data_IF_294221896413
#
_entry.id   IF_294221896413
#
_cell.length_a   1.000
_cell.length_b   1.000
_cell.length_c   1.000
_cell.angle_alpha   90.00
_cell.angle_beta   90.00
_cell.angle_gamma   90.00
#
_symmetry.space_group_name_H-M   'P 1'
#
loop_
_entity.id
_entity.type
_entity.pdbx_description
1 polymer ?
#
# COMPACT_ATOMS: atom_id res chain seq x y z
N UNK A 1 -12.02 -4.14 -0.10
CA UNK A 1 -11.86 -2.68 -0.08
C UNK A 1 -12.43 -1.58 0.84
N UNK A 2 -12.44 -1.61 2.09
CA UNK A 2 -13.32 -0.23 3.09
C UNK A 2 -12.95 0.98 2.83
N UNK A 3 -13.56 1.34 1.73
CA UNK A 3 -13.25 3.12 1.79
C UNK A 3 -14.33 4.07 1.84
N UNK A 4 -15.74 3.54 1.64
CA UNK A 4 -17.12 3.60 2.42
C UNK A 4 -17.22 4.86 3.05
N UNK A 5 -15.94 5.49 3.76
CA UNK A 5 -16.17 6.62 4.54
C UNK A 5 -14.77 7.76 4.36
N UNK A 6 -14.74 9.14 4.63
CA UNK A 6 -13.53 9.62 4.40
C UNK A 6 -12.51 9.11 4.22
N UNK A 7 -12.04 8.09 5.47
CA UNK A 7 -11.10 7.60 5.91
C UNK A 7 -10.94 5.63 5.31
N UNK A 8 -9.96 5.51 5.02
CA UNK A 8 -9.64 4.35 4.57
C UNK A 8 -8.12 3.83 4.96
N UNK A 9 -8.68 2.36 5.49
CA UNK A 9 -7.58 1.39 6.45
C UNK A 9 -7.27 0.67 5.23
N UNK A 10 -5.98 0.20 5.30
CA UNK A 10 -5.78 -1.09 4.68
C UNK A 10 -4.65 -2.11 4.84
N UNK A 11 -4.86 -3.03 5.77
CA UNK A 11 -3.55 -4.35 6.22
C UNK A 11 -3.54 -5.25 5.23
N UNK A 12 -2.13 -5.64 4.41
CA UNK A 12 -1.83 -6.34 3.89
C UNK A 12 -0.39 -7.03 4.48
N UNK A 13 -0.15 -8.57 4.37
CA UNK A 13 0.81 -9.33 4.75
C UNK A 13 0.76 -10.78 3.99
N UNK A 14 1.57 -11.07 3.99
CA UNK A 14 2.51 -12.22 3.34
C UNK A 14 3.59 -13.07 4.01
N UNK A 15 3.29 -14.27 4.32
CA UNK A 15 4.33 -15.04 4.97
C UNK A 15 4.54 -16.14 4.24
N UNK A 16 6.17 -16.61 3.80
CA UNK A 16 6.44 -17.40 3.09
C UNK A 16 7.09 -18.95 4.30
N UNK A 17 6.23 -20.00 4.60
CA UNK A 17 7.04 -20.61 5.03
C UNK A 17 7.59 -21.65 4.17
N UNK A 18 9.16 -21.37 4.97
CA UNK A 18 10.50 -21.96 4.51
C UNK A 18 11.51 -21.23 4.09
N UNK A 19 11.17 -20.19 3.74
CA UNK A 19 12.08 -18.47 3.52
C UNK A 19 12.12 -17.83 5.11
N UNK A 20 11.57 -18.20 5.92
CA UNK A 20 11.18 -17.44 7.56
C UNK A 20 10.85 -15.84 6.33
N UNK A 21 10.40 -15.92 5.95
CA UNK A 21 10.11 -14.23 4.94
C UNK A 21 8.61 -13.37 5.38
N UNK A 22 8.59 -12.64 6.24
CA UNK A 22 7.16 -11.73 5.94
C UNK A 22 7.69 -10.53 5.31
N UNK A 23 6.63 -10.63 5.01
CA UNK A 23 6.02 -8.64 4.29
C UNK A 23 4.22 -8.37 5.19
N UNK A 24 4.67 -7.37 5.52
CA UNK A 24 3.13 -6.87 5.86
C UNK A 24 3.00 -5.13 6.00
N UNK A 25 2.30 -4.35 5.10
CA UNK A 25 1.82 -3.29 5.18
C UNK A 25 0.50 -2.84 6.05
N UNK A 26 0.71 -1.54 6.57
CA UNK A 26 -0.62 -0.70 6.98
C UNK A 26 -0.67 0.19 6.03
N UNK A 27 -1.53 0.75 5.87
CA UNK A 27 -2.19 2.09 5.30
C UNK A 27 -3.62 2.92 5.65
N UNK A 28 -2.92 3.94 5.65
CA UNK A 28 -4.16 5.12 6.12
C UNK A 28 -4.55 5.72 4.78
N UNK A 29 -5.31 6.13 4.32
CA UNK A 29 -5.86 7.05 3.43
C UNK A 29 -6.88 7.91 3.70
N UNK A 30 -6.97 8.98 3.26
CA UNK A 30 -8.03 10.30 2.85
C UNK A 30 -8.37 10.28 1.74
N UNK A 31 -9.83 10.77 1.51
CA UNK A 31 -10.40 10.91 0.27
C UNK A 31 -10.30 12.29 -0.13
N UNK A 32 -9.59 12.88 -1.11
CA UNK A 32 -9.00 14.14 -1.68
C UNK A 32 -10.28 14.41 -2.77
N UNK A 33 -10.80 13.66 -3.57
CA UNK A 33 -11.57 14.01 -4.50
C UNK A 33 -12.69 12.90 -4.70
N UNK A 34 -13.57 13.57 -5.33
CA UNK A 34 -14.64 12.45 -5.76
C UNK A 34 -15.15 12.58 -6.89
N UNK A 35 -15.22 11.93 -7.68
CA UNK A 35 -15.99 12.59 -9.36
C UNK A 35 -17.84 11.60 -9.36
N UNK A 36 -17.99 11.87 -10.44
CA UNK A 36 -19.19 11.29 -10.57
C UNK A 36 -19.22 9.80 -10.88
N UNK A 37 -20.37 8.99 -10.60
CA UNK A 37 -20.15 7.48 -11.05
C UNK A 37 -19.14 6.43 -9.80
N UNK A 38 -19.11 7.54 -8.90
CA UNK A 38 -18.27 6.54 -7.23
C UNK A 38 -16.89 6.31 -7.17
N UNK A 39 -15.88 7.36 -8.24
CA UNK A 39 -14.44 7.64 -8.63
C UNK A 39 -14.10 8.38 -7.35
N UNK A 40 -12.93 7.60 -7.03
CA UNK A 40 -12.28 8.49 -5.70
C UNK A 40 -11.08 8.16 -5.99
N UNK A 41 -10.25 9.59 -5.72
CA UNK A 41 -8.71 9.90 -6.00
C UNK A 41 -8.50 9.79 -3.63
N UNK A 42 -7.84 9.38 -3.28
CA UNK A 42 -7.31 8.80 -2.23
C UNK A 42 -5.35 9.73 -2.00
N UNK A 43 -5.29 9.82 -1.09
CA UNK A 43 -3.83 10.50 -0.78
C UNK A 43 -3.65 9.69 0.40
N UNK A 44 -2.48 9.11 0.96
CA UNK A 44 -2.70 8.12 2.06
C UNK A 44 -0.92 7.89 2.62
N UNK A 45 -0.40 7.79 3.40
CA UNK A 45 0.31 7.37 4.43
C UNK A 45 0.28 5.97 4.45
N UNK A 46 2.02 5.37 4.11
CA UNK A 46 2.07 3.84 4.55
C UNK A 46 3.05 3.24 4.81
N UNK A 47 3.09 2.27 5.95
CA UNK A 47 4.15 1.51 5.97
C UNK A 47 4.04 0.52 6.13
N UNK A 48 5.81 -0.37 5.79
CA UNK A 48 5.71 -1.57 5.19
C UNK A 48 6.61 -2.21 6.16
N UNK A 49 6.74 -3.50 6.62
CA UNK A 49 7.80 -4.06 7.23
C UNK A 49 8.69 -5.26 6.36
N UNK A 50 9.52 -5.44 5.69
CA UNK A 50 9.88 -6.76 5.12
C UNK A 50 11.03 -7.42 6.11
N UNK A 51 11.25 -8.44 6.70
CA UNK A 51 12.11 -9.62 7.35
C UNK A 51 12.43 -10.80 6.35
N UNK A 52 13.49 -11.18 6.20
CA UNK A 52 13.83 -12.45 6.01
C UNK A 52 15.56 -12.97 6.31
N UNK A 53 15.73 -13.98 5.45
CA UNK A 53 17.33 -14.01 5.85
C UNK A 53 18.61 -13.43 5.07
N UNK A 54 19.06 -12.55 6.04
CA UNK A 54 19.87 -11.69 5.88
C UNK A 54 19.16 -9.77 5.30
N UNK A 55 18.05 -9.95 5.67
CA UNK A 55 17.31 -8.84 4.79
C UNK A 55 16.45 -8.23 5.99
N UNK A 56 16.32 -7.21 6.51
CA UNK A 56 15.13 -6.61 7.14
C UNK A 56 15.42 -4.82 6.88
N UNK A 57 13.84 -4.58 6.77
CA UNK A 57 13.57 -3.45 6.47
C UNK A 57 12.40 -2.87 7.12
N UNK A 58 12.40 -1.24 7.02
CA UNK A 58 11.21 -0.79 7.16
C UNK A 58 11.09 0.51 6.33
N UNK A 59 9.61 0.45 5.89
CA UNK A 59 9.49 1.06 4.52
C UNK A 59 8.00 2.35 4.98
N UNK A 60 8.54 3.45 5.35
CA UNK A 60 7.27 4.41 5.46
C UNK A 60 7.37 5.10 4.11
N UNK A 61 6.12 5.56 3.71
CA UNK A 61 5.66 6.40 2.47
C UNK A 61 4.27 6.92 2.18
N UNK A 62 4.08 7.66 0.93
CA UNK A 62 2.75 8.05 0.76
C UNK A 62 2.56 7.16 -0.44
N UNK A 63 0.99 7.41 -0.55
CA UNK A 63 0.49 6.93 -2.05
C UNK A 63 -0.62 7.81 -2.19
N UNK A 64 -0.73 7.84 -3.53
CA UNK A 64 -2.20 8.43 -4.09
C UNK A 64 -2.54 7.12 -4.78
N UNK A 65 -3.81 6.93 -4.55
CA UNK A 65 -4.72 6.40 -5.20
C UNK A 65 -6.29 6.54 -6.06
N UNK A 66 -6.46 6.22 -7.07
CA UNK A 66 -7.54 5.98 -8.14
C UNK A 66 -8.45 4.94 -7.58
N UNK A 67 -9.12 5.25 -7.86
CA UNK A 67 -10.62 4.52 -7.44
C UNK A 67 -11.60 4.09 -8.62
N UNK A 68 -11.98 3.24 -9.39
CA UNK A 68 -12.70 3.50 -9.94
C UNK A 68 -14.18 2.06 -9.71
N UNK A 69 -15.44 2.70 -9.82
CA UNK A 69 -16.28 1.43 -9.65
C UNK A 69 -16.82 0.31 -11.04
N UNK A 70 -16.65 -0.56 -10.61
CA UNK A 70 -16.55 -1.45 -9.14
C UNK A 70 -15.81 -1.77 -8.87
N UNK A 71 -14.51 -1.09 -7.68
CA UNK A 71 -13.43 -2.04 -6.75
C UNK A 71 -12.57 -2.13 -7.83
N UNK A 72 -11.93 -1.42 -8.32
CA UNK A 72 -10.74 -1.42 -9.35
C UNK A 72 -9.89 -0.14 -8.53
N UNK A 73 -8.68 -0.51 -8.64
CA UNK A 73 -7.50 0.86 -7.65
C UNK A 73 -6.66 0.51 -9.16
N UNK A 74 -6.02 1.92 -9.23
CA UNK A 74 -4.19 1.60 -9.46
C UNK A 74 -4.06 2.75 -8.25
N UNK A 75 -3.05 2.88 -7.79
CA UNK A 75 -2.39 3.45 -7.13
C UNK A 75 -0.44 3.71 -7.54
N UNK A 76 -0.22 4.81 -6.96
CA UNK A 76 1.54 5.18 -7.09
C UNK A 76 1.80 5.64 -5.71
N UNK A 77 3.43 5.61 -5.72
CA UNK A 77 3.69 5.28 -3.94
C UNK A 77 5.23 6.00 -4.08
N UNK A 78 5.46 6.52 -2.98
CA UNK A 78 7.05 6.86 -2.99
C UNK A 78 7.34 7.41 -1.32
N UNK A 79 8.91 6.50 -1.06
CA UNK A 79 8.52 6.37 0.40
C UNK A 79 10.47 6.21 0.10
N UNK A 80 10.80 6.22 1.55
CA UNK A 80 12.27 5.58 2.15
C UNK A 80 12.28 3.87 2.71
N UNK A 81 13.22 3.28 2.42
CA UNK A 81 13.63 2.55 2.79
C UNK A 81 14.51 2.41 4.09
N UNK A 82 14.65 1.91 4.99
CA UNK A 82 15.37 1.83 6.38
C UNK A 82 15.94 0.47 6.50
N UNK A 83 17.22 -0.22 5.75
CA UNK A 83 17.47 -1.48 6.23
C UNK A 83 18.07 -1.55 7.75
N UNK A 84 17.61 -2.76 8.32
CA UNK A 84 18.21 -3.07 9.81
C UNK A 84 20.20 -3.39 9.89
N UNK A 85 20.64 -3.28 8.98
CA UNK A 85 22.01 -3.25 8.80
C UNK A 85 22.37 -1.59 8.38
N UNK A 86 21.50 -0.64 8.49
CA UNK A 86 22.11 0.31 7.74
C UNK A 86 22.33 0.41 6.47
N UNK A 87 21.85 1.81 6.14
CA UNK A 87 21.65 2.51 4.78
C UNK A 87 20.43 2.79 4.41
N UNK A 88 19.79 3.68 3.66
CA UNK A 88 18.31 4.28 2.72
C UNK A 88 18.81 3.57 1.70
N UNK A 89 17.15 3.65 0.87
CA UNK A 89 17.12 3.94 -0.22
C UNK A 89 15.43 4.51 -0.52
N UNK A 90 15.24 5.55 -1.38
CA UNK A 90 13.78 5.70 -2.56
C UNK A 90 13.52 5.03 -3.09
N UNK A 91 12.27 4.56 -2.75
CA UNK A 91 11.37 3.44 -3.52
C UNK A 91 10.45 3.98 -4.38
N UNK A 92 10.25 3.16 -5.49
CA UNK A 92 8.84 3.88 -6.24
C UNK A 92 8.04 2.38 -6.14
N UNK A 93 6.54 2.73 -6.02
CA UNK A 93 5.11 1.72 -5.92
C UNK A 93 4.83 2.03 -6.66
N UNK A 94 4.15 0.91 -7.30
CA UNK A 94 2.38 0.90 -8.07
C UNK A 94 1.70 -0.32 -7.84
N UNK A 95 0.56 -0.01 -7.82
CA UNK A 95 -0.05 -1.16 -7.19
C UNK A 95 -1.26 -0.82 -8.02
N UNK A 96 -2.39 -2.03 -8.19
CA UNK A 96 -3.50 -2.62 -9.10
C UNK A 96 -4.28 -3.89 -8.61
N UNK A 97 -5.26 -2.94 -8.75
CA UNK A 97 -6.07 -3.86 -8.05
C UNK A 97 -7.58 -3.99 -8.73
N UNK A 98 -7.74 -5.70 -9.38
CA UNK A 98 -8.80 -5.85 -10.44
C UNK A 98 -10.11 -6.27 -9.42
N UNK A 99 -11.01 -6.60 -9.78
CA UNK A 99 -12.12 -7.69 -9.30
C UNK A 99 -11.93 -8.96 -10.09
N UNK A 100 -11.94 -9.95 -9.79
CA UNK A 100 -12.07 -11.05 -10.38
C UNK A 100 -13.32 -11.74 -11.14
N UNK A 101 -14.31 -11.15 -9.92
CA UNK A 101 -15.71 -10.96 -10.26
C UNK A 101 -16.63 -10.22 -10.22
N UNK A 102 -17.55 -10.22 -10.87
CA UNK A 102 -18.50 -8.55 -10.28
C UNK A 102 -19.85 -9.27 -9.17
#
# INVERSE_FOLDING_TARGET
WGTGGPLGYQALGSYNIGSESFWGRGRVSTRVSQGDGGQQQRLGAEVAYLTGRGYGAVQPGVVYEYHSAPGKLIGIGVGEKFFNGGGRATYFKVEGVLPLFR
#
